data_IF_152506600851
#
_entry.id   IF_152506600851
#
_cell.length_a   1.000
_cell.length_b   1.000
_cell.length_c   1.000
_cell.angle_alpha   90.00
_cell.angle_beta   90.00
_cell.angle_gamma   90.00
#
_symmetry.space_group_name_H-M   'P 1'
#
loop_
_entity.id
_entity.type
_entity.pdbx_description
1 polymer ?
#
# COMPACT_ATOMS: atom_id res chain seq x y z
N UNK A 1 30.53 0.26 11.63
CA UNK A 1 29.27 0.49 12.14
C UNK A 1 27.88 0.14 11.80
N UNK A 2 27.86 -0.44 10.46
CA UNK A 2 26.56 -1.05 10.35
C UNK A 2 26.26 -2.83 10.40
N UNK A 3 27.93 -3.40 10.80
CA UNK A 3 27.60 -4.51 11.22
C UNK A 3 27.37 -4.83 12.61
N UNK A 4 27.69 -4.09 13.64
CA UNK A 4 27.41 -3.95 15.40
C UNK A 4 25.93 -4.04 15.35
N UNK A 5 25.06 -3.48 14.51
CA UNK A 5 23.28 -3.19 15.25
C UNK A 5 22.96 -3.84 14.23
N UNK A 6 21.88 -4.89 14.04
CA UNK A 6 20.85 -5.30 12.97
C UNK A 6 19.88 -4.60 12.79
N UNK A 7 20.39 -4.41 11.04
CA UNK A 7 20.03 -3.30 10.41
C UNK A 7 19.03 -3.69 8.89
N UNK A 8 18.33 -3.00 8.44
CA UNK A 8 17.31 -3.31 7.21
C UNK A 8 17.43 -2.02 6.46
N UNK A 9 18.29 -2.29 5.38
CA UNK A 9 17.59 -1.12 4.10
C UNK A 9 16.31 -1.40 3.51
N UNK A 10 15.52 -0.23 3.36
CA UNK A 10 14.06 -0.51 3.06
C UNK A 10 14.47 0.80 1.94
N UNK A 11 14.33 0.36 0.23
CA UNK A 11 13.93 1.06 -0.50
C UNK A 11 12.87 0.93 -1.58
N UNK A 12 12.42 1.98 -0.65
CA UNK A 12 10.41 2.68 -1.58
C UNK A 12 11.14 2.76 -3.11
N UNK A 13 9.84 3.17 -4.28
CA UNK A 13 9.84 3.40 -5.29
C UNK A 13 11.23 2.91 -5.96
N UNK A 14 11.70 1.29 -5.64
CA UNK A 14 13.07 1.20 -6.74
C UNK A 14 12.67 0.80 -8.20
N UNK A 15 11.66 1.24 -8.99
CA UNK A 15 11.27 1.68 -10.25
C UNK A 15 11.58 2.85 -10.98
N UNK A 16 12.33 4.07 -10.12
CA UNK A 16 13.25 5.01 -10.32
C UNK A 16 14.43 4.53 -10.49
N UNK A 17 14.89 3.43 -9.62
CA UNK A 17 16.73 2.97 -9.81
C UNK A 17 17.00 1.85 -10.79
N UNK A 18 15.52 1.42 -11.12
CA UNK A 18 15.79 0.66 -12.22
C UNK A 18 16.46 0.59 -13.22
N UNK A 19 16.02 2.06 -14.27
CA UNK A 19 16.74 2.85 -15.06
C UNK A 19 18.47 2.94 -14.91
N UNK A 20 18.97 3.11 -13.58
CA UNK A 20 20.40 3.70 -13.37
C UNK A 20 21.29 2.08 -12.86
N UNK A 21 21.70 1.50 -13.86
CA UNK A 21 22.20 -0.19 -13.51
C UNK A 21 23.26 0.02 -12.16
N UNK A 22 24.12 1.26 -12.35
CA UNK A 22 24.97 1.16 -11.36
C UNK A 22 24.46 1.23 -9.92
N UNK A 23 23.90 2.04 -9.78
CA UNK A 23 22.75 1.99 -8.58
C UNK A 23 22.25 0.65 -7.89
N UNK A 24 22.19 -0.26 -9.06
CA UNK A 24 21.35 -1.05 -8.91
C UNK A 24 22.83 -2.20 -8.30
N UNK A 25 23.59 -2.10 -8.77
CA UNK A 25 24.63 -2.77 -8.74
C UNK A 25 25.48 -2.49 -7.36
N UNK A 26 25.35 -1.39 -7.09
CA UNK A 26 26.20 -0.89 -5.89
C UNK A 26 24.99 -1.15 -4.92
N UNK A 27 23.52 -1.75 -4.91
CA UNK A 27 22.89 -2.59 -3.83
C UNK A 27 23.16 -3.83 -3.41
N UNK A 28 23.57 -4.07 -4.48
CA UNK A 28 23.98 -5.79 -4.12
C UNK A 28 25.11 -5.60 -3.93
N UNK A 29 25.88 -5.03 -4.35
CA UNK A 29 28.04 -5.33 -3.43
C UNK A 29 27.28 -4.75 -2.20
N UNK A 30 26.75 -4.21 -1.91
CA UNK A 30 26.24 -3.29 -0.24
C UNK A 30 25.94 -4.47 0.61
N UNK A 31 25.42 -5.48 0.30
CA UNK A 31 24.29 -6.53 0.68
C UNK A 31 25.46 -7.65 0.19
N UNK A 32 26.06 -8.15 -0.53
CA UNK A 32 27.01 -8.69 -0.49
C UNK A 32 28.39 -8.16 0.70
N UNK A 33 28.76 -7.08 0.76
CA UNK A 33 30.13 -7.00 1.92
C UNK A 33 29.33 -6.68 3.20
N UNK A 34 28.15 -6.54 3.75
CA UNK A 34 27.62 -6.35 4.55
C UNK A 34 26.34 -7.32 4.89
N UNK A 35 26.27 -8.47 4.19
CA UNK A 35 25.29 -9.32 4.80
C UNK A 35 23.86 -8.56 5.03
N UNK A 36 23.46 -7.42 5.25
CA UNK A 36 22.17 -6.19 5.91
C UNK A 36 21.02 -6.53 4.81
N UNK A 37 20.16 -7.22 4.88
CA UNK A 37 18.84 -7.49 4.35
C UNK A 37 18.57 -5.64 3.74
N UNK A 38 18.36 -6.15 2.39
CA UNK A 38 17.35 -5.05 1.33
C UNK A 38 16.10 -5.37 1.12
N UNK A 39 15.46 -4.84 1.59
CA UNK A 39 13.87 -4.87 0.99
C UNK A 39 13.31 -3.50 -0.03
N UNK A 40 13.23 -4.30 -1.42
CA UNK A 40 13.04 -3.19 -2.40
C UNK A 40 11.20 -3.36 -2.16
N UNK A 41 10.81 -1.81 -2.76
CA UNK A 41 9.28 -1.83 -2.70
C UNK A 41 9.60 -1.04 -4.11
N UNK A 42 8.46 -1.71 -4.49
CA UNK A 42 8.24 -0.99 -6.32
C UNK A 42 7.05 -1.28 -6.78
N UNK A 43 6.68 -0.57 -7.76
CA UNK A 43 5.34 -0.53 -8.92
C UNK A 43 4.99 -2.18 -9.68
N UNK A 44 4.01 -2.50 -9.66
CA UNK A 44 3.67 -4.25 -10.28
C UNK A 44 4.62 -4.04 -11.04
N UNK A 45 5.43 -3.55 -12.26
CA UNK A 45 6.33 -3.47 -13.20
C UNK A 45 7.61 -3.36 -12.48
N UNK A 46 7.82 -3.81 -11.66
CA UNK A 46 8.73 -3.82 -10.81
C UNK A 46 10.18 -5.02 -10.69
N UNK A 47 8.83 -6.13 -10.39
CA UNK A 47 9.21 -7.55 -10.62
C UNK A 47 10.18 -7.84 -11.93
N UNK A 48 9.16 -7.53 -13.31
CA UNK A 48 9.74 -7.87 -14.59
C UNK A 48 10.96 -6.58 -15.07
N UNK A 49 10.72 -5.84 -14.55
CA UNK A 49 12.08 -5.06 -14.71
C UNK A 49 12.82 -5.59 -13.98
N UNK A 50 13.33 -5.79 -12.49
CA UNK A 50 14.42 -6.32 -12.15
C UNK A 50 14.90 -7.58 -12.68
N UNK A 51 13.38 -8.62 -13.16
CA UNK A 51 14.61 -9.73 -13.57
C UNK A 51 15.14 -9.50 -14.75
N UNK A 52 15.29 -8.39 -15.56
CA UNK A 52 16.25 -8.33 -16.50
C UNK A 52 17.80 -7.93 -15.84
N UNK A 53 17.65 -7.58 -14.77
CA UNK A 53 19.41 -7.99 -14.11
C UNK A 53 19.41 -9.16 -13.20
N UNK A 54 19.86 -10.38 -14.15
CA UNK A 54 20.17 -11.61 -13.26
C UNK A 54 20.89 -11.63 -12.09
N UNK A 55 22.18 -11.15 -11.77
CA UNK A 55 22.67 -11.15 -10.88
C UNK A 55 22.26 -10.15 -9.38
N UNK A 56 20.92 -9.46 -9.88
CA UNK A 56 20.27 -9.18 -8.65
C UNK A 56 19.31 -9.93 -8.31
N UNK A 57 18.64 -10.26 -9.52
CA UNK A 57 17.02 -11.06 -9.26
C UNK A 57 17.64 -12.52 -8.24
N UNK A 58 18.79 -13.18 -8.85
CA UNK A 58 19.16 -14.57 -8.61
C UNK A 58 19.67 -14.27 -6.83
N UNK A 59 20.01 -13.11 -6.24
CA UNK A 59 19.56 -12.53 -4.82
C UNK A 59 18.58 -12.62 -4.11
N UNK A 60 17.46 -12.29 -4.93
CA UNK A 60 15.70 -11.99 -4.25
C UNK A 60 15.73 -13.33 -3.93
N UNK A 61 15.79 -13.21 -2.15
CA UNK A 61 15.55 -14.98 -1.73
C UNK A 61 13.74 -14.75 -1.63
N UNK A 62 12.49 -13.44 -1.56
CA UNK A 62 11.60 -13.58 -1.49
C UNK A 62 10.52 -12.34 -2.39
N UNK A 63 9.88 -13.30 -2.75
CA UNK A 63 8.55 -11.97 -3.58
C UNK A 63 7.03 -11.86 -3.27
N UNK A 64 7.04 -10.84 -2.45
CA UNK A 64 5.75 -10.33 -2.45
C UNK A 64 5.12 -9.74 -2.55
N UNK A 65 3.55 -9.92 -3.46
CA UNK A 65 3.05 -9.49 -4.18
C UNK A 65 1.44 -9.06 -3.34
N UNK A 66 1.72 -7.54 -3.47
CA UNK A 66 0.11 -7.30 -2.98
C UNK A 66 -0.84 -7.09 -4.05
N UNK A 67 -1.94 -8.23 -3.55
CA UNK A 67 -2.91 -8.03 -4.43
C UNK A 67 -4.22 -6.79 -4.23
N UNK A 68 -4.65 -6.56 -5.26
CA UNK A 68 -5.85 -5.26 -5.27
C UNK A 68 -7.03 -5.93 -3.57
N UNK A 69 -7.50 -4.72 -3.21
CA UNK A 69 -8.48 -5.78 -1.95
C UNK A 69 -9.49 -6.38 -2.32
N UNK A 70 -9.76 -6.93 -1.38
CA UNK A 70 -10.92 -7.81 -1.39
C UNK A 70 -12.15 -6.94 -0.68
N UNK A 71 -13.13 -7.54 -0.74
CA UNK A 71 -14.47 -7.00 0.37
C UNK A 71 -14.16 -7.12 1.78
N UNK A 72 -13.57 -8.52 2.01
CA UNK A 72 -13.17 -8.99 3.04
C UNK A 72 -12.13 -7.95 4.17
N UNK A 73 -10.89 -7.58 3.13
CA UNK A 73 -9.77 -6.63 3.13
C UNK A 73 -10.23 -5.37 3.56
N UNK A 74 -11.06 -4.70 2.84
CA UNK A 74 -12.13 -3.81 3.13
C UNK A 74 -13.34 -3.53 4.43
N UNK A 75 -13.48 -4.65 4.62
CA UNK A 75 -14.92 -4.72 5.68
C UNK A 75 -13.73 -4.28 7.22
N UNK A 76 -12.76 -5.28 7.07
CA UNK A 76 -11.59 -5.29 7.77
C UNK A 76 -10.78 -3.25 8.26
N UNK A 77 -10.23 -3.13 6.80
CA UNK A 77 -10.35 -1.51 7.07
C UNK A 77 -11.47 -0.66 7.34
N UNK A 78 -12.38 -0.64 7.26
CA UNK A 78 -13.77 0.15 7.64
C UNK A 78 -13.97 -0.37 8.93
N UNK A 79 -13.67 -1.41 9.72
CA UNK A 79 -13.87 -1.93 10.59
C UNK A 79 -13.28 -1.38 12.00
N UNK A 80 -11.88 -1.40 11.14
CA UNK A 80 -10.34 -1.16 12.54
C UNK A 80 -10.29 0.62 12.03
N UNK A 81 -10.74 1.28 11.04
CA UNK A 81 -10.32 2.70 11.11
C UNK A 81 -11.50 3.45 11.05
N UNK A 82 -12.49 3.58 11.03
CA UNK A 82 -13.84 4.64 10.86
C UNK A 82 -14.23 4.28 12.19
N UNK A 83 -14.25 5.31 13.13
CA UNK A 83 -15.41 5.95 14.41
C UNK A 83 -16.91 5.60 14.56
N UNK A 84 -17.19 5.47 13.16
CA UNK A 84 -18.73 5.71 13.16
C UNK A 84 -19.16 4.45 12.28
N UNK A 85 -19.94 3.94 12.74
CA UNK A 85 -21.09 2.75 12.77
C UNK A 85 -21.07 3.22 10.65
N UNK A 86 -21.06 2.06 9.75
CA UNK A 86 -21.35 2.23 8.54
C UNK A 86 -22.61 0.80 8.35
N UNK A 87 -23.13 0.84 7.27
CA UNK A 87 -23.90 -0.12 7.41
C UNK A 87 -23.76 -1.14 6.30
N UNK A 88 -24.39 -2.17 6.48
CA UNK A 88 -23.59 -3.13 5.80
C UNK A 88 -24.02 -3.16 4.37
N UNK A 89 -25.41 -2.39 3.78
CA UNK A 89 -25.80 -1.89 2.69
C UNK A 89 -24.84 -0.70 2.04
N UNK A 90 -24.53 0.25 3.26
CA UNK A 90 -23.41 1.47 2.60
C UNK A 90 -21.91 0.72 2.65
N UNK A 91 -21.78 -0.23 3.26
CA UNK A 91 -19.92 -0.79 3.17
C UNK A 91 -20.26 -1.47 1.93
N UNK A 92 -21.09 -1.92 1.37
CA UNK A 92 -20.79 -2.51 -0.43
C UNK A 92 -20.89 -1.48 -0.99
N UNK A 93 -21.74 -0.11 -1.04
CA UNK A 93 -21.84 0.59 -1.77
C UNK A 93 -20.51 1.18 -1.76
N UNK A 94 -19.77 1.57 -0.25
CA UNK A 94 -18.55 2.39 -0.44
C UNK A 94 -17.16 1.26 -1.16
N UNK A 95 -17.11 0.31 -0.82
CA UNK A 95 -16.20 -1.06 -1.37
C UNK A 95 -16.25 -0.45 -3.10
N UNK A 96 -17.72 -0.92 -3.84
CA UNK A 96 -17.73 -0.46 -5.21
C UNK A 96 -17.26 0.78 -5.75
N UNK A 97 -17.04 1.57 -5.36
CA UNK A 97 -16.53 2.75 -5.25
C UNK A 97 -15.34 3.00 -5.26
N UNK A 98 -14.30 2.12 -4.32
CA UNK A 98 -12.98 2.64 -3.62
C UNK A 98 -12.42 1.18 -3.86
N UNK A 99 -11.17 1.19 -4.87
CA UNK A 99 -10.52 -0.05 -5.35
C UNK A 99 -9.10 -0.22 -4.47
N UNK A 100 -8.41 1.18 -3.47
CA UNK A 100 -7.60 1.68 -3.58
C UNK A 100 -7.12 2.26 -1.39
N UNK A 101 -6.41 1.82 -0.81
CA UNK A 101 -6.01 1.72 0.19
C UNK A 101 -6.31 3.43 0.62
N UNK A 102 -5.70 4.38 -0.43
CA UNK A 102 -5.59 5.92 0.39
C UNK A 102 -6.66 6.56 -0.03
N UNK A 103 -7.46 6.02 -1.38
CA UNK A 103 -8.79 6.25 -1.32
C UNK A 103 -9.78 6.12 0.02
N UNK A 104 -9.48 4.68 0.21
CA UNK A 104 -10.52 4.38 1.38
C UNK A 104 -10.55 5.29 2.98
N UNK A 105 -9.16 5.45 2.86
CA UNK A 105 -8.78 6.34 4.15
C UNK A 105 -9.11 7.65 4.10
N UNK A 106 -9.38 8.29 2.45
CA UNK A 106 -9.70 9.76 2.10
C UNK A 106 -11.12 9.32 2.56
N UNK A 107 -11.83 8.48 1.81
CA UNK A 107 -13.37 8.21 1.87
C UNK A 107 -14.01 8.39 3.80
N UNK A 108 -13.27 7.70 4.23
CA UNK A 108 -13.23 7.22 5.86
C UNK A 108 -13.39 8.76 6.09
N UNK A 109 -12.34 9.39 5.87
CA UNK A 109 -12.27 10.64 6.61
C UNK A 109 -13.34 11.75 6.66
N UNK A 110 -13.55 11.75 5.06
CA UNK A 110 -14.69 12.46 4.12
C UNK A 110 -16.06 11.68 5.27
N UNK A 111 -16.40 11.10 5.30
CA UNK A 111 -17.82 10.45 5.68
C UNK A 111 -17.71 10.68 7.09
N UNK A 112 -16.84 10.75 7.84
CA UNK A 112 -16.20 10.80 9.29
C UNK A 112 -17.10 12.46 9.63
N UNK A 113 -16.15 13.08 9.08
CA UNK A 113 -16.35 14.78 9.06
C UNK A 113 -17.80 14.76 8.51
N UNK A 114 -18.60 14.71 7.61
CA UNK A 114 -20.00 14.54 7.38
C UNK A 114 -20.90 14.04 8.42
N UNK A 115 -20.59 13.05 8.82
CA UNK A 115 -20.95 11.97 10.20
C UNK A 115 -20.97 13.16 11.84
N UNK A 116 -20.26 14.23 11.75
CA UNK A 116 -19.57 15.05 13.02
C UNK A 116 -20.02 16.11 12.39
N UNK A 117 -20.25 16.61 11.21
CA UNK A 117 -20.97 18.11 10.99
C UNK A 117 -22.70 17.90 10.87
N UNK A 118 -23.15 16.57 10.98
CA UNK A 118 -24.65 16.47 10.74
C UNK A 118 -25.24 15.60 11.74
N UNK A 119 -24.42 15.44 12.89
CA UNK A 119 -24.72 14.82 14.27
C UNK A 119 -25.14 13.91 14.07
N UNK A 120 -24.40 12.82 12.91
CA UNK A 120 -25.20 11.34 12.80
C UNK A 120 -24.31 10.08 13.34
N UNK A 121 -25.26 9.38 14.28
CA UNK A 121 -24.63 7.83 15.09
C UNK A 121 -24.17 6.63 13.70
N UNK A 122 -24.89 7.43 12.57
CA UNK A 122 -23.99 6.05 11.68
C UNK A 122 -24.13 6.57 9.94
N UNK A 123 -23.38 5.88 9.43
CA UNK A 123 -23.46 6.26 8.10
C UNK A 123 -24.33 4.98 7.31
N UNK A 124 -24.86 5.47 6.74
CA UNK A 124 -25.61 5.15 5.58
C UNK A 124 -25.34 5.20 3.96
N UNK A 125 -26.45 4.35 3.21
CA UNK A 125 -26.45 4.85 1.94
C UNK A 125 -26.35 6.35 1.55
N UNK A 126 -27.03 6.73 1.96
CA UNK A 126 -27.03 8.21 1.39
C UNK A 126 -25.90 8.88 1.26
N UNK A 127 -25.14 8.85 2.60
CA UNK A 127 -24.05 9.61 2.66
C UNK A 127 -23.03 8.94 2.11
N UNK A 128 -23.04 7.53 1.91
CA UNK A 128 -21.93 7.17 0.91
C UNK A 128 -22.10 7.45 -0.54
N UNK A 129 -23.15 7.37 -0.88
CA UNK A 129 -24.07 7.57 -2.12
C UNK A 129 -23.37 9.24 -2.73
N UNK A 130 -23.77 10.14 -1.98
CA UNK A 130 -23.47 11.80 -1.64
C UNK A 130 -21.56 11.95 -1.80
N UNK A 131 -20.79 11.14 -1.77
CA UNK A 131 -19.29 10.92 -1.56
C UNK A 131 -19.03 11.30 -3.26
N UNK A 132 -18.51 12.26 -3.63
CA UNK A 132 -17.96 12.85 -4.86
C UNK A 132 -16.95 11.77 -5.58
N UNK A 133 -16.94 10.99 -6.73
CA UNK A 133 -16.41 10.33 -7.46
C UNK A 133 -15.03 11.40 -7.59
N UNK A 134 -13.77 11.41 -6.84
CA UNK A 134 -12.79 11.60 -7.04
C UNK A 134 -11.92 10.93 -8.73
N UNK A 135 -11.78 11.29 -9.08
CA UNK A 135 -11.29 10.89 -10.49
C UNK A 135 -9.62 10.55 -10.68
#
# INVERSE_FOLDING_TARGET
>A
HLRLNPQVIIIDEVDYLIGRFKTIETLRDLHDLTGIPVVLIGMQEAKTKLGKFRHLFDRISEIVEFKSFSKEDMNIIVEELCEIKITNEAKEIFFEKTNRFRQAIKRIATLENLAKTNELNKIDVKQVKGLAIEK
#
